data_IF_104339529993
#
_entry.id   IF_104339529993
#
_cell.length_a   1.000
_cell.length_b   1.000
_cell.length_c   1.000
_cell.angle_alpha   90.00
_cell.angle_beta   90.00
_cell.angle_gamma   90.00
#
_symmetry.space_group_name_H-M   'P 1'
#
loop_
_entity.id
_entity.type
_entity.pdbx_description
1 polymer ?
#
# COMPACT_ATOMS: atom_id res chain seq x y z
N UNK A 1 -12.38 -1.51 11.63
CA UNK A 1 -12.46 0.15 10.97
C UNK A 1 -12.94 -0.32 9.46
N UNK A 2 -13.44 0.57 8.64
CA UNK A 2 -14.07 0.53 8.02
C UNK A 2 -13.24 0.93 6.43
N UNK A 3 -13.58 0.66 5.31
CA UNK A 3 -13.06 1.10 3.80
C UNK A 3 -13.87 2.77 3.35
N UNK A 4 -12.81 3.91 3.37
CA UNK A 4 -13.62 5.19 2.72
C UNK A 4 -13.25 5.21 1.69
N UNK A 5 -14.54 6.01 1.01
CA UNK A 5 -14.78 6.06 -0.81
C UNK A 5 -14.30 7.66 -0.57
N UNK A 6 -13.51 8.08 -1.35
CA UNK A 6 -12.82 9.34 -2.30
C UNK A 6 -13.39 9.52 -3.24
N UNK A 7 -13.83 10.77 -4.22
CA UNK A 7 -13.25 11.37 -5.30
C UNK A 7 -11.60 11.64 -5.68
N UNK A 8 -11.66 11.73 -6.55
CA UNK A 8 -9.70 11.71 -6.94
C UNK A 8 -9.92 13.14 -7.54
N UNK A 9 -10.75 13.78 -8.20
CA UNK A 9 -11.19 14.98 -8.43
C UNK A 9 -11.60 15.89 -7.21
N UNK A 10 -12.68 15.42 -6.47
CA UNK A 10 -12.50 16.33 -5.46
C UNK A 10 -11.55 16.35 -3.94
N UNK A 11 -11.23 15.23 -3.47
CA UNK A 11 -10.04 14.81 -2.32
C UNK A 11 -8.50 14.31 -3.01
N UNK A 12 -8.29 14.25 -4.17
CA UNK A 12 -6.85 13.72 -4.51
C UNK A 12 -5.99 14.29 -3.62
N UNK A 13 -5.38 15.42 -3.36
CA UNK A 13 -4.34 16.20 -2.90
C UNK A 13 -4.97 16.11 -0.84
N UNK A 14 -5.60 15.77 -0.71
CA UNK A 14 -5.89 15.12 0.70
C UNK A 14 -4.86 14.54 1.13
N UNK A 15 -4.59 15.38 2.41
CA UNK A 15 -4.02 13.79 3.00
C UNK A 15 -4.82 13.11 4.14
N UNK A 16 -4.52 11.97 3.95
CA UNK A 16 -4.87 10.49 4.91
C UNK A 16 -3.86 10.73 6.01
N UNK A 17 -2.60 10.77 6.02
CA UNK A 17 -1.71 11.05 6.69
C UNK A 17 -0.58 11.98 6.53
N UNK A 18 0.15 12.29 7.35
CA UNK A 18 1.54 13.54 7.26
C UNK A 18 1.91 13.34 5.43
N UNK A 19 2.00 12.01 4.89
CA UNK A 19 3.12 11.70 4.11
C UNK A 19 2.01 11.05 2.74
N UNK A 20 0.97 10.79 3.28
CA UNK A 20 0.28 10.02 2.09
C UNK A 20 -0.82 10.79 1.69
N UNK A 21 -1.35 11.01 0.15
CA UNK A 21 -2.51 11.49 -0.36
C UNK A 21 -3.38 10.57 -0.83
N UNK A 22 -4.79 10.91 -0.93
CA UNK A 22 -5.79 9.90 -1.55
C UNK A 22 -5.26 9.75 -2.94
N UNK A 23 -4.99 10.44 -3.66
CA UNK A 23 -4.51 10.66 -5.33
C UNK A 23 -3.38 9.37 -5.45
N UNK A 24 -2.64 9.56 -4.36
CA UNK A 24 -1.64 7.86 -4.51
C UNK A 24 -2.19 6.65 -4.77
N UNK A 25 -3.26 6.68 -3.61
CA UNK A 25 -4.13 4.81 -3.96
C UNK A 25 -4.83 4.75 -5.58
N UNK A 26 -5.12 5.63 -5.89
CA UNK A 26 -5.99 5.93 -6.82
C UNK A 26 -5.48 4.74 -8.22
N UNK A 27 -6.71 4.27 -8.78
CA UNK A 27 -6.48 3.35 -9.89
C UNK A 27 -6.14 4.29 -11.18
N UNK A 28 -5.31 3.69 -11.75
CA UNK A 28 -4.09 3.82 -12.97
C UNK A 28 -5.45 4.12 -14.17
N UNK A 29 -6.76 3.56 -14.30
CA UNK A 29 -7.78 3.84 -15.33
C UNK A 29 -8.40 5.14 -15.56
N UNK A 30 -7.98 5.70 -14.41
CA UNK A 30 -8.97 7.35 -14.52
C UNK A 30 -10.01 7.15 -13.91
N UNK A 31 -10.64 6.12 -12.89
CA UNK A 31 -11.21 6.06 -12.25
C UNK A 31 -11.50 7.50 -11.84
N UNK A 32 -13.05 8.06 -11.10
CA UNK A 32 -12.90 9.10 -9.89
C UNK A 32 -12.64 8.44 -8.43
N UNK A 33 -13.53 6.86 -8.76
CA UNK A 33 -13.57 6.67 -7.42
C UNK A 33 -12.17 6.14 -6.69
N UNK A 34 -11.62 6.31 -5.46
CA UNK A 34 -10.70 5.89 -4.47
C UNK A 34 -10.85 4.95 -3.16
N UNK A 35 -11.08 3.95 -3.14
CA UNK A 35 -11.33 3.30 -2.10
C UNK A 35 -10.23 2.54 -1.29
N UNK A 36 -10.20 3.13 0.13
CA UNK A 36 -9.04 3.21 1.10
C UNK A 36 -9.21 2.66 2.28
N UNK A 37 -9.18 1.79 2.65
CA UNK A 37 -9.03 0.96 4.41
C UNK A 37 -8.44 2.06 5.32
N UNK A 38 -8.73 2.34 6.15
CA UNK A 38 -8.82 4.35 7.46
C UNK A 38 -7.49 3.53 7.84
N UNK A 39 -6.76 2.56 8.20
CA UNK A 39 -5.51 1.96 8.63
C UNK A 39 -4.74 1.94 7.78
N UNK A 40 -4.82 1.97 6.12
CA UNK A 40 -3.56 1.31 5.75
C UNK A 40 -2.30 1.95 5.40
N UNK A 41 -2.96 3.64 5.21
CA UNK A 41 -1.89 4.68 5.34
C UNK A 41 -1.32 4.87 6.27
N UNK A 42 -1.62 4.61 7.69
CA UNK A 42 -0.99 4.80 9.26
C UNK A 42 -0.19 3.26 9.31
N UNK A 43 -0.31 2.54 8.56
CA UNK A 43 0.66 1.35 8.86
C UNK A 43 1.73 1.24 7.53
N UNK A 44 1.37 2.07 6.54
CA UNK A 44 2.51 2.64 5.27
C UNK A 44 3.45 3.87 5.97
N UNK A 45 3.04 4.52 7.15
CA UNK A 45 3.66 5.76 7.77
C UNK A 45 4.26 4.91 8.42
N UNK A 46 4.21 4.20 9.18
CA UNK A 46 4.83 3.43 10.54
C UNK A 46 5.81 2.37 9.59
N UNK A 47 5.78 1.65 8.16
CA UNK A 47 6.64 1.10 7.41
C UNK A 47 8.10 2.11 7.54
N UNK A 48 6.90 3.31 6.59
CA UNK A 48 8.22 4.40 6.35
C UNK A 48 9.26 5.18 7.37
N UNK A 49 8.21 5.13 8.60
CA UNK A 49 9.25 6.16 9.78
C UNK A 49 10.21 4.83 10.10
N UNK A 50 10.14 3.55 10.52
CA UNK A 50 11.50 2.40 10.37
C UNK A 50 12.63 2.38 9.75
N UNK A 51 11.87 2.57 8.18
CA UNK A 51 13.19 2.46 7.34
C UNK A 51 13.99 4.17 7.42
N UNK A 52 12.81 5.10 7.87
CA UNK A 52 13.61 6.50 7.84
C UNK A 52 14.93 6.25 9.09
N UNK A 53 14.02 5.65 10.03
CA UNK A 53 15.33 5.74 11.71
C UNK A 53 16.53 4.87 11.42
N UNK A 54 16.61 3.51 10.24
CA UNK A 54 17.36 2.48 9.88
C UNK A 54 18.28 3.40 8.77
N UNK A 55 17.59 3.72 7.27
CA UNK A 55 18.41 3.83 6.76
C UNK A 55 18.15 5.87 5.93
N UNK A 56 17.51 6.32 6.95
CA UNK A 56 17.93 8.14 6.27
C UNK A 56 18.49 8.64 7.00
N UNK A 57 19.96 8.13 7.47
CA UNK A 57 20.92 9.08 7.81
C UNK A 57 20.15 10.42 8.69
N UNK A 58 19.00 10.41 9.50
CA UNK A 58 18.85 11.57 10.32
C UNK A 58 17.70 12.32 9.43
N UNK A 59 17.44 11.39 8.45
CA UNK A 59 16.09 12.03 7.11
C UNK A 59 15.14 11.11 7.38
N UNK A 60 14.00 11.93 7.27
CA UNK A 60 12.72 10.91 6.61
C UNK A 60 12.94 10.52 4.78
N UNK A 61 12.92 9.03 4.62
CA UNK A 61 12.67 8.83 3.53
C UNK A 61 11.49 8.36 2.84
N UNK A 62 11.33 8.78 1.64
CA UNK A 62 9.85 8.23 1.01
C UNK A 62 9.79 7.11 0.88
N UNK A 63 8.21 6.28 1.24
CA UNK A 63 7.84 5.22 0.43
C UNK A 63 6.68 5.21 -0.40
N UNK A 64 7.21 4.79 -1.67
CA UNK A 64 6.25 5.27 -2.39
C UNK A 64 5.39 3.75 -3.30
N UNK A 65 3.94 4.31 -3.11
CA UNK A 65 2.79 3.57 -3.65
C UNK A 65 2.88 3.41 -4.92
N UNK A 66 3.05 2.67 -5.76
CA UNK A 66 3.05 2.29 -7.01
C UNK A 66 1.15 1.57 -7.60
N UNK A 67 0.78 1.13 -6.74
CA UNK A 67 -0.51 0.32 -7.12
C UNK A 67 -1.31 0.55 -5.46
N UNK A 68 -1.99 1.69 -5.72
CA UNK A 68 -3.44 1.33 -4.39
C UNK A 68 -4.47 0.32 -4.98
N UNK A 69 -5.79 1.10 -5.13
CA UNK A 69 -7.07 0.63 -5.46
C UNK A 69 -7.05 0.82 -6.90
N UNK A 70 -7.62 -0.67 -7.06
CA UNK A 70 -8.05 -0.87 -8.25
C UNK A 70 -9.51 -1.13 -8.52
N UNK A 71 -10.05 -0.93 -9.79
CA UNK A 71 -11.53 -0.98 -10.74
C UNK A 71 -11.36 -2.73 -10.75
N UNK A 72 -12.26 -3.25 -10.77
CA UNK A 72 -12.37 -4.42 -11.72
C UNK A 72 -12.00 -4.96 -13.08
N UNK A 73 -12.56 -3.60 -13.51
CA UNK A 73 -12.09 -3.64 -15.18
C UNK A 73 -10.69 -3.39 -15.40
N UNK A 74 -9.80 -2.65 -14.50
CA UNK A 74 -8.33 -2.39 -14.74
C UNK A 74 -7.90 -3.75 -14.10
N UNK A 75 -8.28 -4.31 -13.09
CA UNK A 75 -7.67 -5.36 -12.37
C UNK A 75 -7.67 -6.53 -13.37
N UNK A 76 -8.77 -6.91 -14.34
CA UNK A 76 -8.66 -8.39 -15.33
C UNK A 76 -7.79 -7.79 -16.53
N UNK A 77 -7.00 -6.32 -16.57
CA UNK A 77 -6.10 -6.28 -17.38
C UNK A 77 -4.81 -6.67 -17.09
N UNK A 78 -4.81 -7.14 -15.45
CA UNK A 78 -3.27 -7.44 -14.86
C UNK A 78 -2.80 -8.56 -15.21
N UNK A 79 -1.83 -9.02 -15.60
CA UNK A 79 -1.42 -10.61 -15.64
C UNK A 79 -1.19 -11.14 -14.19
N UNK A 80 -1.42 -12.19 -14.25
CA UNK A 80 -1.90 -13.06 -12.88
C UNK A 80 -2.17 -12.07 -11.98
N UNK A 81 -3.32 -10.93 -12.10
CA UNK A 81 -4.27 -10.75 -10.89
C UNK A 81 -5.09 -11.63 -10.54
N UNK A 82 -5.56 -11.66 -9.08
CA UNK A 82 -6.23 -12.16 -8.49
C UNK A 82 -7.95 -12.00 -8.82
N UNK A 83 -8.70 -13.05 -8.93
CA UNK A 83 -10.19 -11.97 -8.84
C UNK A 83 -10.27 -11.38 -7.79
N UNK A 84 -9.98 -11.88 -6.25
CA UNK A 84 -9.90 -11.62 -5.25
C UNK A 84 -9.29 -10.64 -4.90
N UNK A 85 -8.51 -9.79 -5.35
CA UNK A 85 -7.02 -9.32 -4.61
C UNK A 85 -7.80 -7.67 -3.76
N UNK A 86 -7.16 -8.01 -2.82
CA UNK A 86 -7.21 -7.00 -1.68
C UNK A 86 -7.31 -5.35 -2.24
N UNK A 87 -6.50 -5.54 -3.30
CA UNK A 87 -6.75 -4.10 -4.43
C UNK A 87 -8.18 -3.79 -4.57
N UNK A 88 -9.07 -4.84 -4.68
CA UNK A 88 -10.18 -4.32 -5.42
C UNK A 88 -11.17 -3.64 -4.10
N UNK A 89 -10.68 -4.05 -2.94
CA UNK A 89 -11.57 -3.25 -2.04
C UNK A 89 -10.96 -2.51 -1.25
N UNK A 90 -10.09 -1.94 -1.77
CA UNK A 90 -9.32 -0.29 -0.81
C UNK A 90 -8.32 -1.04 -0.08
N UNK A 91 -7.59 -2.48 0.19
CA UNK A 91 -7.35 -2.67 1.17
C UNK A 91 -5.76 -3.31 1.14
N UNK A 92 -5.39 -2.99 -0.11
CA UNK A 92 -3.89 -3.16 -0.22
C UNK A 92 -3.13 -2.11 -1.35
N UNK A 93 -2.27 -2.13 -0.75
CA UNK A 93 -0.88 -1.01 -1.41
C UNK A 93 0.40 -2.09 -1.78
N UNK A 94 0.67 -1.69 -2.98
CA UNK A 94 2.16 -2.26 -3.74
C UNK A 94 2.80 -1.09 -3.72
N UNK A 95 3.93 -1.26 -2.81
CA UNK A 95 4.87 -0.13 -2.22
C UNK A 95 6.34 -0.61 -2.40
N UNK A 96 6.97 0.44 -2.69
CA UNK A 96 8.39 0.30 -2.79
C UNK A 96 9.64 1.50 -2.65
N UNK A 97 10.45 0.93 -1.68
CA UNK A 97 11.38 2.15 -1.17
C UNK A 97 13.05 2.27 -1.59
N UNK A 98 13.02 3.02 -2.41
CA UNK A 98 14.53 3.52 -2.66
C UNK A 98 15.85 3.50 -1.70
N UNK A 99 16.57 2.63 -1.94
CA UNK A 99 17.66 2.37 -0.98
C UNK A 99 17.19 1.65 0.05
N UNK A 100 16.29 1.16 0.27
CA UNK A 100 16.08 -0.20 0.94
C UNK A 100 15.34 -1.82 1.03
N UNK A 101 16.47 -2.03 1.21
CA UNK A 101 16.44 -3.83 0.83
C UNK A 101 14.60 -4.75 0.59
N UNK A 102 14.28 -5.21 0.18
CA UNK A 102 13.58 -5.57 -0.06
C UNK A 102 12.75 -6.41 1.08
N UNK A 103 14.49 -7.37 1.63
CA UNK A 103 14.40 -8.21 2.76
C UNK A 103 14.30 -7.02 4.28
N UNK A 104 14.37 -5.36 4.26
CA UNK A 104 14.69 -5.46 5.35
C UNK A 104 12.77 -4.57 5.02
N UNK A 105 12.70 -3.94 3.95
CA UNK A 105 11.16 -3.47 3.61
C UNK A 105 9.97 -4.75 4.29
N UNK A 106 9.97 -6.14 4.13
CA UNK A 106 9.07 -7.11 4.41
C UNK A 106 9.62 -7.16 6.17
N UNK A 107 10.67 -6.80 6.50
CA UNK A 107 10.91 -6.96 7.94
C UNK A 107 9.76 -5.79 8.72
N UNK A 108 9.79 -4.55 8.18
CA UNK A 108 9.30 -3.45 8.45
C UNK A 108 7.81 -3.54 8.86
N UNK A 109 7.34 -4.52 7.56
CA UNK A 109 6.18 -4.52 7.31
C UNK A 109 5.33 -5.32 8.20
N UNK A 110 6.32 -6.29 8.41
CA UNK A 110 5.78 -7.51 9.29
C UNK A 110 5.86 -7.15 10.85
N UNK A 111 6.69 -5.83 11.17
CA UNK A 111 7.16 -5.21 12.63
C UNK A 111 5.41 -4.79 12.91
N UNK A 112 4.64 -4.12 11.98
CA UNK A 112 3.67 -3.04 11.73
C UNK A 112 2.67 -4.54 11.89
N UNK A 113 2.41 -5.87 11.19
CA UNK A 113 1.76 -6.16 11.39
C UNK A 113 2.00 -7.54 10.97
N UNK A 114 2.15 -8.16 12.90
CA UNK A 114 2.98 -9.29 12.84
C UNK A 114 2.05 -10.63 13.02
N UNK A 115 0.74 -10.19 13.73
CA UNK A 115 -0.34 -11.79 13.33
C UNK A 115 -1.20 -11.80 12.73
N UNK A 116 -1.56 -10.37 11.32
CA UNK A 116 -2.07 -10.67 10.37
C UNK A 116 -1.92 -9.59 9.09
N UNK A 117 -2.92 -9.47 8.44
CA UNK A 117 -2.42 -9.00 7.12
C UNK A 117 -1.52 -10.22 5.69
N UNK A 118 -1.37 -9.48 4.81
CA UNK A 118 -1.31 -10.28 4.19
C UNK A 118 0.25 -9.27 3.52
N UNK A 119 1.35 -10.28 3.07
CA UNK A 119 2.74 -9.42 2.31
C UNK A 119 3.50 -10.24 1.62
N UNK A 120 3.79 -10.15 0.52
CA UNK A 120 3.86 -10.74 -0.76
C UNK A 120 5.27 -9.85 -1.14
N UNK A 121 6.04 -10.54 -1.92
CA UNK A 121 7.71 -9.99 -2.07
C UNK A 121 7.50 -10.23 -3.49
N UNK A 122 7.72 -9.56 -4.14
CA UNK A 122 7.61 -9.06 -5.47
C UNK A 122 9.47 -8.38 -6.00
N UNK A 123 9.91 -9.05 -7.30
CA UNK A 123 11.39 -8.50 -7.29
C UNK A 123 11.82 -7.17 -7.26
N UNK A 124 10.93 -6.10 -7.49
CA UNK A 124 11.00 -4.79 -7.79
C UNK A 124 10.09 -3.63 -6.13
N UNK A 125 8.94 -4.76 -5.52
CA UNK A 125 8.01 -4.17 -5.30
C UNK A 125 7.50 -4.97 -3.83
N UNK A 126 6.90 -4.25 -2.78
CA UNK A 126 6.34 -5.23 -1.49
C UNK A 126 4.83 -5.06 -2.09
N UNK A 127 3.72 -6.05 -1.94
CA UNK A 127 2.37 -5.95 -1.81
C UNK A 127 2.56 -5.99 -0.14
N UNK A 128 1.55 -5.20 0.43
CA UNK A 128 1.42 -4.93 1.73
C UNK A 128 -0.42 -4.68 1.71
N UNK A 129 -1.11 -5.90 2.70
CA UNK A 129 -2.80 -5.44 2.69
C UNK A 129 -3.34 -5.90 3.58
N UNK A 130 -4.40 -5.45 4.33
CA UNK A 130 -5.15 -5.53 5.20
C UNK A 130 -6.05 -6.70 5.22
N UNK A 131 -6.10 -7.75 6.64
CA UNK A 131 -7.06 -8.79 6.09
C UNK A 131 -6.58 -9.39 7.42
N UNK A 132 -7.55 -10.64 8.22
CA UNK A 132 -8.04 -10.85 9.76
C UNK A 132 -6.64 -11.95 9.58
N UNK A 133 -6.06 -12.63 8.39
CA UNK A 133 -5.10 -14.16 8.88
C UNK A 133 -3.68 -13.20 8.00
N UNK A 134 -2.36 -14.19 8.54
CA UNK A 134 -1.53 -13.84 8.40
C UNK A 134 -1.25 -14.47 7.29
N UNK A 135 -1.20 -13.98 5.52
CA UNK A 135 -0.51 -14.83 4.66
C UNK A 135 1.24 -13.60 4.26
N UNK A 136 2.09 -14.30 4.20
CA UNK A 136 3.12 -14.28 3.46
C UNK A 136 3.08 -15.07 2.37
N UNK A 137 3.95 -14.79 1.03
CA UNK A 137 4.29 -14.96 -0.17
C UNK A 137 5.38 -14.56 -1.10
N UNK A 138 5.77 -14.82 -2.28
CA UNK A 138 6.32 -14.71 -3.22
C UNK A 138 5.88 -14.79 -4.38
N UNK A 139 5.86 -13.80 -5.09
CA UNK A 139 5.30 -13.56 -6.68
C UNK A 139 6.20 -13.91 -7.56
#
# INVERSE_FOLDING_TARGET
MDVKVYSLAADGDKYLTPHFQVKEFRCRDGSDVVLIHEQLPWDLESIRYQASQEHGKGKEIPLIINSGYRTVAYNSTLKNASKHSQHLYGYAADIHMPGVSIKDLKRYARNVSPNHGGVGVYGSFLHFDKRETKADWTG
#
